data_IF_270036242183
#
_entry.id   IF_270036242183
#
_cell.length_a   1.000
_cell.length_b   1.000
_cell.length_c   1.000
_cell.angle_alpha   90.00
_cell.angle_beta   90.00
_cell.angle_gamma   90.00
#
_symmetry.space_group_name_H-M   'P 1'
#
loop_
_entity.id
_entity.type
_entity.pdbx_description
1 polymer ?
#
# COMPACT_ATOMS: atom_id res chain seq x y z
N UNK A 1 -9.82 -8.16 7.49
CA UNK A 1 -8.99 -6.84 7.27
C UNK A 1 -9.91 -5.98 6.45
N UNK A 2 -10.68 -5.39 7.26
CA UNK A 2 -11.60 -3.77 6.43
C UNK A 2 -11.29 -3.41 5.41
N UNK A 3 -11.94 -2.88 4.26
CA UNK A 3 -11.62 -2.85 3.12
C UNK A 3 -12.20 -0.88 3.19
N UNK A 4 -11.16 -0.37 2.70
CA UNK A 4 -11.21 1.18 2.53
C UNK A 4 -11.59 1.66 1.35
N UNK A 5 -13.13 2.21 0.61
CA UNK A 5 -13.30 2.63 -0.46
C UNK A 5 -13.24 3.89 -0.65
N UNK A 6 -13.70 4.33 -1.92
CA UNK A 6 -13.82 6.14 -2.32
C UNK A 6 -15.26 6.21 -2.11
N UNK A 7 -15.92 6.90 -1.49
CA UNK A 7 -17.57 6.49 -1.74
C UNK A 7 -17.61 8.30 -2.49
N UNK A 8 -18.93 8.36 -3.61
CA UNK A 8 -19.53 9.25 -4.32
C UNK A 8 -18.91 10.78 -2.96
N UNK A 9 -18.44 11.28 -3.55
CA UNK A 9 -18.31 13.24 -3.41
C UNK A 9 -16.75 13.20 -2.46
N UNK A 10 -15.60 12.31 -2.57
CA UNK A 10 -14.62 12.48 -2.20
C UNK A 10 -14.29 12.20 -0.88
N UNK A 11 -15.88 11.23 -0.23
CA UNK A 11 -15.63 10.86 1.33
C UNK A 11 -14.73 8.87 1.49
N UNK A 12 -14.27 8.86 2.44
CA UNK A 12 -13.55 7.97 2.88
C UNK A 12 -14.24 6.82 3.14
N UNK A 13 -14.90 5.95 2.80
CA UNK A 13 -15.95 4.40 3.15
C UNK A 13 -15.21 3.53 3.63
N UNK A 14 -15.34 3.26 5.02
CA UNK A 14 -14.80 2.09 5.64
C UNK A 14 -15.95 0.48 6.04
N UNK A 15 -15.68 0.13 5.24
CA UNK A 15 -16.74 -1.35 4.62
C UNK A 15 -16.00 -2.23 5.63
N UNK A 16 -17.28 -2.50 6.51
CA UNK A 16 -16.70 -3.81 7.99
C UNK A 16 -17.33 -5.18 6.84
N UNK A 17 -16.52 -6.08 7.38
CA UNK A 17 -16.86 -7.58 6.38
C UNK A 17 -17.64 -8.47 7.36
N UNK A 18 -18.07 -7.79 8.64
CA UNK A 18 -18.88 -8.34 9.35
C UNK A 18 -19.09 -7.31 10.49
N UNK A 19 -20.58 -7.06 10.57
CA UNK A 19 -21.58 -5.75 11.01
C UNK A 19 -20.83 -5.63 12.53
N UNK A 20 -20.22 -4.50 12.76
CA UNK A 20 -19.84 -4.54 14.33
C UNK A 20 -20.51 -3.73 15.27
N UNK A 21 -20.29 -4.02 16.23
CA UNK A 21 -20.99 -3.48 17.37
C UNK A 21 -20.17 -2.30 18.13
N UNK A 22 -20.71 -0.90 18.41
CA UNK A 22 -19.68 0.48 18.33
C UNK A 22 -20.64 0.65 19.53
N UNK A 23 -19.86 1.43 20.46
CA UNK A 23 -19.81 2.30 21.48
C UNK A 23 -18.80 3.72 21.76
N UNK A 24 -19.83 4.37 21.67
CA UNK A 24 -19.21 5.54 21.82
C UNK A 24 -19.73 6.20 23.35
N UNK A 25 -18.90 6.94 23.96
CA UNK A 25 -19.04 7.84 25.09
C UNK A 25 -19.16 9.17 25.01
N UNK A 26 -20.01 10.08 24.99
CA UNK A 26 -20.56 11.23 24.86
C UNK A 26 -19.86 12.01 25.78
N UNK A 27 -19.62 13.26 25.04
CA UNK A 27 -19.14 14.15 26.05
C UNK A 27 -20.02 14.55 27.21
N UNK A 28 -21.52 14.27 27.01
CA UNK A 28 -22.31 14.16 28.11
C UNK A 28 -22.07 13.00 29.25
N UNK A 29 -20.90 12.22 28.77
CA UNK A 29 -20.67 11.02 29.84
C UNK A 29 -22.25 9.88 29.69
N UNK A 30 -22.91 9.58 28.40
CA UNK A 30 -23.63 8.59 28.19
C UNK A 30 -23.09 7.85 27.28
N UNK A 31 -23.25 6.91 27.62
CA UNK A 31 -22.96 6.21 26.85
C UNK A 31 -23.77 5.13 26.12
N UNK A 32 -23.52 5.11 24.34
CA UNK A 32 -24.36 4.58 23.33
C UNK A 32 -23.41 4.00 22.60
N UNK A 33 -24.84 2.69 22.83
CA UNK A 33 -24.43 1.24 22.35
C UNK A 33 -25.02 1.05 20.86
N UNK A 34 -24.75 0.82 20.03
CA UNK A 34 -25.20 0.37 18.36
C UNK A 34 -24.81 -0.88 18.43
N UNK A 35 -25.66 -1.93 17.97
CA UNK A 35 -25.60 -3.21 17.24
C UNK A 35 -25.46 -3.17 15.51
N UNK A 36 -24.95 -3.77 14.86
CA UNK A 36 -24.24 -4.12 13.67
C UNK A 36 -24.34 -3.22 12.84
N UNK A 37 -23.54 -2.39 13.08
CA UNK A 37 -22.95 -1.15 12.17
C UNK A 37 -22.00 -1.43 10.81
N UNK A 38 -22.49 -1.45 10.03
CA UNK A 38 -22.13 -2.03 8.44
C UNK A 38 -21.12 -0.80 7.89
N UNK A 39 -21.27 0.33 7.97
CA UNK A 39 -20.55 1.23 7.46
C UNK A 39 -20.30 2.27 8.11
N UNK A 40 -19.05 2.68 8.13
CA UNK A 40 -18.22 4.31 8.80
C UNK A 40 -17.93 5.60 7.56
N UNK A 41 -18.76 6.39 7.92
CA UNK A 41 -18.39 7.72 6.59
C UNK A 41 -17.05 8.78 7.66
N UNK A 42 -16.46 8.60 6.70
CA UNK A 42 -15.43 9.76 7.25
C UNK A 42 -15.25 10.92 6.76
N UNK A 43 -15.31 12.27 7.00
CA UNK A 43 -14.68 13.47 6.35
C UNK A 43 -15.83 14.21 5.57
N UNK A 44 -17.35 14.57 6.25
CA UNK A 44 -18.19 15.86 5.53
C UNK A 44 -16.91 17.44 5.33
N UNK A 45 -16.37 17.64 6.32
CA UNK A 45 -15.26 19.20 5.83
C UNK A 45 -13.91 18.78 5.56
N UNK A 46 -13.36 17.54 5.98
CA UNK A 46 -12.06 17.50 5.70
C UNK A 46 -12.13 16.07 5.11
N UNK A 47 -11.62 16.13 3.83
CA UNK A 47 -11.30 14.79 3.14
C UNK A 47 -10.16 14.33 3.63
N UNK A 48 -10.41 12.74 4.32
CA UNK A 48 -9.06 12.34 5.11
C UNK A 48 -9.19 11.17 3.69
N UNK A 49 -8.04 11.19 3.68
CA UNK A 49 -7.37 10.15 2.52
C UNK A 49 -7.48 8.63 2.95
N UNK A 50 -7.18 7.68 1.92
CA UNK A 50 -6.80 6.44 2.57
C UNK A 50 -5.78 6.15 3.10
N UNK A 51 -4.80 6.90 2.47
CA UNK A 51 -2.88 7.23 2.54
C UNK A 51 -2.90 7.82 3.75
N UNK A 52 -3.32 8.78 4.32
CA UNK A 52 -4.05 9.70 5.93
C UNK A 52 -4.38 8.46 6.74
N UNK A 53 -5.39 7.49 6.48
CA UNK A 53 -5.46 6.54 7.32
C UNK A 53 -4.88 5.79 7.98
N UNK A 54 -3.96 5.46 6.72
CA UNK A 54 -2.88 4.01 6.48
C UNK A 54 -2.00 4.58 7.19
N UNK A 55 -1.88 6.00 7.59
CA UNK A 55 -0.70 6.00 8.64
C UNK A 55 -0.69 5.38 10.07
N UNK A 56 -2.14 5.57 10.34
CA UNK A 56 -2.55 5.32 11.54
C UNK A 56 -2.98 3.80 11.79
N UNK A 57 -2.87 2.80 10.80
CA UNK A 57 -2.98 1.59 10.94
C UNK A 57 -2.66 1.16 12.03
N UNK A 58 -3.65 0.27 12.81
CA UNK A 58 -2.91 -0.28 14.51
C UNK A 58 -2.38 0.81 14.96
N UNK A 59 -2.97 2.20 15.10
CA UNK A 59 -2.10 3.19 15.90
C UNK A 59 -3.01 4.18 17.03
N UNK A 60 -3.40 3.92 18.25
CA UNK A 60 -4.68 4.97 18.94
C UNK A 60 -4.56 6.15 17.91
N UNK A 61 -5.71 6.28 17.91
CA UNK A 61 -6.07 8.11 17.53
C UNK A 61 -7.07 8.71 18.00
N UNK A 62 -6.66 9.85 18.50
CA UNK A 62 -7.66 9.99 19.00
C UNK A 62 -8.44 11.28 17.32
N UNK A 63 -9.61 11.19 17.82
CA UNK A 63 -10.57 11.73 17.15
C UNK A 63 -11.02 13.21 17.34
N UNK A 64 -11.04 14.43 16.87
CA UNK A 64 -11.76 15.79 16.87
C UNK A 64 -12.84 15.50 16.04
N UNK A 65 -14.12 16.12 16.12
CA UNK A 65 -14.94 15.89 15.38
C UNK A 65 -16.54 16.37 15.85
N UNK A 66 -17.67 15.79 14.89
CA UNK A 66 -18.63 16.08 15.47
C UNK A 66 -19.01 14.29 14.64
N UNK A 67 -19.82 13.41 15.18
CA UNK A 67 -20.52 12.80 15.30
C UNK A 67 -21.89 11.97 15.15
N UNK A 68 -22.83 12.14 13.97
CA UNK A 68 -23.98 11.69 13.58
C UNK A 68 -24.05 10.31 13.20
N UNK A 69 -25.33 9.93 13.47
CA UNK A 69 -26.13 8.90 13.33
C UNK A 69 -27.39 8.83 12.65
N UNK A 70 -27.50 8.12 11.78
CA UNK A 70 -28.64 8.16 10.49
C UNK A 70 -28.88 6.86 9.92
N UNK A 71 -30.00 6.10 9.86
CA UNK A 71 -30.45 5.27 9.01
C UNK A 71 -29.15 3.91 9.59
N UNK A 72 -28.95 3.26 10.19
CA UNK A 72 -27.40 2.72 10.78
C UNK A 72 -26.62 2.87 10.08
N UNK A 73 -26.05 4.24 9.52
CA UNK A 73 -24.57 4.39 9.45
C UNK A 73 -24.23 5.52 10.40
N UNK A 74 -23.23 5.38 10.66
CA UNK A 74 -21.74 6.29 11.38
C UNK A 74 -21.29 7.58 10.50
N UNK A 75 -21.61 8.82 10.90
CA UNK A 75 -20.85 9.71 10.06
C UNK A 75 -19.95 10.41 11.09
N UNK A 76 -18.22 10.36 10.96
CA UNK A 76 -17.69 11.35 11.38
C UNK A 76 -17.19 12.96 11.02
N UNK A 77 -17.74 13.78 11.12
CA UNK A 77 -17.33 14.81 10.83
C UNK A 77 -15.57 15.21 11.37
N UNK A 78 -14.46 14.70 10.76
CA UNK A 78 -13.15 14.47 11.47
C UNK A 78 -12.35 15.61 10.98
N UNK A 79 -12.37 17.03 12.25
CA UNK A 79 -11.47 18.08 12.46
C UNK A 79 -9.90 18.05 12.71
N UNK A 80 -9.70 17.08 13.61
CA UNK A 80 -8.63 16.76 13.75
C UNK A 80 -8.43 15.38 14.22
N UNK A 81 -7.21 14.72 13.86
CA UNK A 81 -6.41 13.40 13.93
C UNK A 81 -5.66 13.82 15.16
N UNK A 82 -5.59 13.05 16.70
CA UNK A 82 -4.35 13.25 17.28
C UNK A 82 -3.82 11.93 17.81
N UNK A 83 -2.68 11.80 17.81
CA UNK A 83 -1.99 10.52 17.49
C UNK A 83 -0.43 10.72 17.06
N UNK A 84 0.67 9.88 17.98
CA UNK A 84 1.78 9.77 16.85
C UNK A 84 1.74 8.77 15.60
N UNK A 85 1.46 9.49 14.47
CA UNK A 85 1.64 8.47 12.93
C UNK A 85 2.74 7.68 13.39
N UNK A 86 2.34 6.56 12.62
CA UNK A 86 3.69 5.58 12.74
C UNK A 86 4.50 6.45 11.61
N UNK A 87 5.80 6.42 11.90
CA UNK A 87 6.97 7.08 11.40
C UNK A 87 7.13 6.73 9.72
N UNK A 88 6.62 7.33 9.18
CA UNK A 88 6.77 7.17 7.92
C UNK A 88 8.48 7.59 7.46
N UNK A 89 8.65 6.86 7.33
CA UNK A 89 10.39 6.01 6.21
C UNK A 89 10.35 7.60 5.66
N UNK A 90 10.80 8.68 5.96
CA UNK A 90 10.80 10.23 5.36
C UNK A 90 10.13 10.18 4.02
N UNK A 91 9.24 10.81 3.62
CA UNK A 91 9.64 11.61 2.21
C UNK A 91 10.77 12.06 1.94
N UNK A 92 11.41 11.07 1.61
CA UNK A 92 12.92 11.76 0.65
C UNK A 92 12.02 12.57 -0.85
N UNK A 93 11.99 13.35 -1.13
CA UNK A 93 12.21 14.63 -2.02
C UNK A 93 11.91 13.55 -3.44
N UNK A 94 10.56 13.55 -3.94
CA UNK A 94 10.80 13.02 -5.31
C UNK A 94 11.35 13.75 -6.21
N UNK A 95 12.65 13.18 -6.03
CA UNK A 95 13.46 13.35 -7.52
C UNK A 95 12.54 13.08 -8.35
N UNK A 96 12.82 13.37 -10.15
CA UNK A 96 11.98 12.96 -10.75
C UNK A 96 12.26 11.43 -11.14
N UNK A 97 11.96 10.43 -10.50
CA UNK A 97 12.27 8.70 -10.60
C UNK A 97 12.66 8.86 -11.92
N UNK A 98 13.65 8.50 -11.94
CA UNK A 98 13.94 8.35 -13.90
C UNK A 98 12.95 7.44 -14.90
N UNK A 99 13.10 7.83 -16.05
CA UNK A 99 12.60 6.91 -17.21
C UNK A 99 12.83 5.32 -17.25
N UNK A 100 13.84 5.45 -16.13
CA UNK A 100 14.96 3.76 -16.43
C UNK A 100 13.90 3.20 -15.69
N UNK A 101 12.67 3.32 -14.75
CA UNK A 101 12.34 2.04 -14.16
C UNK A 101 10.92 1.73 -14.72
N UNK A 102 11.19 0.34 -14.73
CA UNK A 102 9.77 -0.26 -15.49
C UNK A 102 8.84 -0.04 -14.66
N UNK A 103 8.53 -0.24 -13.36
CA UNK A 103 7.18 0.18 -12.46
C UNK A 103 7.79 1.13 -11.66
N UNK A 104 7.84 2.45 -11.86
CA UNK A 104 8.50 3.33 -10.74
C UNK A 104 7.06 3.54 -9.03
N UNK A 105 6.21 3.46 -9.72
CA UNK A 105 4.82 3.52 -8.18
C UNK A 105 5.12 1.58 -7.52
N UNK A 106 6.14 0.64 -7.97
CA UNK A 106 5.82 -0.76 -7.68
C UNK A 106 6.45 -0.13 -5.65
N UNK A 107 7.23 0.73 -5.23
CA UNK A 107 7.19 0.80 -4.24
C UNK A 107 6.22 1.50 -3.48
N UNK A 108 5.23 2.18 -3.70
CA UNK A 108 4.47 3.50 -3.37
C UNK A 108 2.70 3.06 -3.13
N UNK A 109 2.42 2.34 -4.53
CA UNK A 109 0.86 1.68 -4.51
C UNK A 109 0.92 -0.01 -5.00
N UNK A 110 -0.40 -0.34 -4.80
CA UNK A 110 -0.44 -1.82 -5.26
C UNK A 110 -0.61 -1.82 -6.79
N UNK A 111 -0.06 -2.57 -7.08
CA UNK A 111 0.18 -2.85 -9.17
C UNK A 111 -1.55 -3.44 -9.65
N UNK A 112 -2.12 -3.50 -10.29
CA UNK A 112 -3.22 -3.38 -10.96
C UNK A 112 -3.06 -4.35 -12.35
N UNK A 113 -3.58 -5.25 -13.10
CA UNK A 113 -3.62 -5.91 -14.26
C UNK A 113 -3.32 -5.08 -15.10
N UNK A 114 -3.51 -3.71 -15.38
CA UNK A 114 -3.27 -2.74 -16.69
C UNK A 114 -1.85 -2.18 -16.49
N UNK A 115 -1.55 -2.12 -15.19
CA UNK A 115 -0.18 -1.99 -15.21
C UNK A 115 1.02 -2.74 -15.32
N UNK A 116 0.07 -4.05 -16.03
CA UNK A 116 1.41 -4.59 -16.78
C UNK A 116 0.65 -5.18 -17.94
N UNK A 117 -0.58 -4.97 -18.22
CA UNK A 117 -0.94 -5.39 -19.69
C UNK A 117 -0.38 -5.18 -20.59
N UNK A 118 0.65 -4.33 -21.22
CA UNK A 118 1.50 -4.32 -21.95
C UNK A 118 3.08 -4.78 -22.03
N UNK A 119 3.38 -5.78 -20.72
CA UNK A 119 4.63 -6.21 -20.05
C UNK A 119 5.09 -7.29 -21.09
N UNK A 120 5.92 -7.49 -21.87
CA UNK A 120 6.50 -8.85 -21.79
C UNK A 120 6.93 -9.81 -21.14
N UNK A 121 6.83 -11.13 -20.72
CA UNK A 121 7.36 -11.71 -19.25
C UNK A 121 8.30 -11.50 -18.98
N UNK A 122 9.54 -11.01 -19.84
CA UNK A 122 10.79 -10.56 -19.63
C UNK A 122 10.75 -9.08 -18.66
N UNK A 123 9.76 -8.25 -18.95
CA UNK A 123 9.74 -7.20 -18.62
C UNK A 123 9.37 -7.01 -17.46
N UNK A 124 8.30 -8.06 -16.94
CA UNK A 124 7.12 -8.15 -15.83
C UNK A 124 8.68 -9.48 -14.94
N UNK A 125 9.63 -10.29 -15.02
CA UNK A 125 10.57 -10.47 -14.51
C UNK A 125 11.62 -9.58 -14.02
N UNK A 126 12.07 -8.60 -15.01
CA UNK A 126 12.74 -7.25 -14.84
C UNK A 126 11.82 -6.01 -13.24
N UNK A 127 10.73 -5.92 -13.87
CA UNK A 127 9.65 -5.04 -12.63
C UNK A 127 9.84 -5.94 -11.85
N UNK A 128 9.77 -7.49 -11.53
CA UNK A 128 9.66 -7.85 -10.21
C UNK A 128 11.27 -8.08 -9.38
N UNK A 129 12.17 -7.96 -10.59
CA UNK A 129 13.59 -7.72 -9.63
C UNK A 129 13.88 -6.25 -9.51
N UNK A 130 13.40 -5.20 -10.02
CA UNK A 130 13.62 -3.91 -9.73
C UNK A 130 13.06 -3.82 -8.35
N UNK A 131 12.24 -4.43 -7.66
CA UNK A 131 11.85 -4.35 -6.34
C UNK A 131 13.43 -4.90 -5.58
N UNK A 132 13.63 -5.87 -5.50
CA UNK A 132 15.35 -6.46 -5.36
C UNK A 132 16.31 -5.13 -4.99
N UNK A 133 16.12 -4.89 -6.29
CA UNK A 133 17.48 -3.93 -6.74
C UNK A 133 17.28 -2.88 -6.15
N UNK A 134 15.85 -2.21 -5.89
CA UNK A 134 16.18 -0.68 -5.05
C UNK A 134 16.67 -0.93 -3.95
N UNK A 135 16.42 -2.30 -2.99
CA UNK A 135 17.49 -2.60 -1.98
C UNK A 135 18.67 -3.24 -1.93
N UNK A 136 19.18 -2.95 -3.01
CA UNK A 136 20.90 -3.28 -3.64
C UNK A 136 21.01 -4.53 -3.24
N UNK A 137 19.73 -5.95 -3.75
CA UNK A 137 20.10 -6.71 -3.76
C UNK A 137 21.18 -7.18 -5.29
N UNK A 138 22.29 -7.95 -5.07
CA UNK A 138 23.08 -8.78 -6.10
C UNK A 138 22.17 -9.13 -7.21
N UNK A 139 22.28 -9.88 -7.96
CA UNK A 139 22.14 -10.80 -9.04
C UNK A 139 23.03 -11.81 -9.78
N UNK A 140 22.88 -13.20 -9.03
CA UNK A 140 23.34 -14.44 -9.96
C UNK A 140 23.45 -14.98 -11.44
N UNK A 141 22.54 -14.25 -11.80
CA UNK A 141 22.18 -14.42 -13.50
C UNK A 141 23.03 -13.31 -13.66
N UNK A 142 23.89 -13.97 -14.79
CA UNK A 142 24.74 -12.63 -15.80
C UNK A 142 24.09 -11.53 -16.51
N UNK A 143 22.33 -12.03 -17.24
CA UNK A 143 21.15 -11.19 -17.52
C UNK A 143 20.80 -9.79 -16.84
N UNK A 144 20.16 -10.43 -15.60
CA UNK A 144 19.81 -9.52 -14.25
C UNK A 144 21.05 -8.54 -13.86
N UNK A 145 22.03 -9.16 -13.91
CA UNK A 145 23.54 -7.93 -13.74
C UNK A 145 23.81 -7.13 -14.62
N UNK A 146 23.94 -7.74 -15.97
CA UNK A 146 24.11 -6.69 -17.24
C UNK A 146 23.03 -5.81 -16.99
N UNK A 147 21.73 -5.89 -17.12
CA UNK A 147 20.79 -5.02 -17.15
C UNK A 147 21.02 -3.86 -15.78
N UNK A 148 21.04 -4.49 -14.38
CA UNK A 148 20.77 -3.61 -13.61
C UNK A 148 22.34 -2.91 -13.18
N UNK A 149 23.24 -3.36 -13.38
CA UNK A 149 24.17 -2.80 -13.33
C UNK A 149 24.63 -1.57 -14.01
N UNK A 150 23.55 -1.35 -15.49
CA UNK A 150 23.76 -0.07 -16.34
C UNK A 150 22.40 0.85 -15.93
N UNK A 151 22.19 0.63 -14.22
CA UNK A 151 21.22 1.59 -14.25
C UNK A 151 21.87 2.41 -12.63
N UNK A 152 22.03 3.84 -13.50
CA UNK A 152 22.60 4.29 -12.34
C UNK A 152 21.70 4.51 -10.94
N UNK A 153 20.50 4.59 -10.90
CA UNK A 153 20.05 4.18 -9.11
C UNK A 153 20.37 3.14 -8.41
N UNK A 154 20.48 1.77 -9.15
CA UNK A 154 21.29 0.66 -8.88
C UNK A 154 22.33 0.30 -8.20
N UNK A 155 22.45 0.09 -6.89
CA UNK A 155 23.84 -0.45 -6.55
C UNK A 155 23.83 -2.03 -5.31
N UNK A 156 24.62 -2.79 -6.13
CA UNK A 156 24.23 -4.09 -5.37
C UNK A 156 25.22 -4.29 -3.96
N UNK A 157 25.14 -4.53 -3.52
CA UNK A 157 25.80 -4.58 -1.60
C UNK A 157 25.42 -5.96 -1.40
N UNK A 158 24.09 -6.03 -1.23
CA UNK A 158 23.97 -7.59 -0.76
C UNK A 158 23.79 -8.62 -1.55
N UNK A 159 24.48 -9.55 -0.88
CA UNK A 159 24.82 -11.18 -1.87
C UNK A 159 23.41 -11.98 -1.31
N UNK A 160 22.85 -12.41 -2.50
CA UNK A 160 21.63 -12.96 -2.96
C UNK A 160 20.90 -13.76 -1.47
N UNK A 161 21.99 -14.46 -1.23
CA UNK A 161 21.60 -15.58 -0.28
C UNK A 161 21.62 -14.52 1.33
N UNK A 162 22.14 -13.35 1.21
CA UNK A 162 22.29 -12.56 2.47
C UNK A 162 20.71 -11.98 2.20
N UNK A 163 20.29 -11.58 1.07
CA UNK A 163 18.68 -10.89 1.13
C UNK A 163 18.10 -11.52 2.16
N UNK A 164 17.28 -10.57 3.00
CA UNK A 164 16.09 -10.72 3.67
C UNK A 164 14.69 -9.54 2.89
N UNK A 165 13.45 -10.62 2.78
CA UNK A 165 12.15 -9.70 2.03
C UNK A 165 11.85 -8.87 3.41
N UNK A 166 12.24 -8.79 4.60
CA UNK A 166 11.89 -7.87 5.29
C UNK A 166 11.83 -6.39 5.04
N UNK A 167 13.25 -6.36 4.28
CA UNK A 167 13.19 -4.64 4.18
C UNK A 167 12.51 -4.54 3.15
N UNK A 168 11.08 -5.24 2.83
CA UNK A 168 10.07 -4.34 1.90
C UNK A 168 9.15 -3.91 2.87
N UNK A 169 8.40 -3.25 2.13
CA UNK A 169 7.05 -2.63 2.37
C UNK A 169 6.14 -3.31 2.09
N UNK A 170 4.87 -2.81 2.48
CA UNK A 170 3.61 -3.38 2.01
C UNK A 170 3.39 -3.51 0.49
N UNK A 171 3.63 -2.54 -0.34
CA UNK A 171 3.40 -2.64 -1.51
C UNK A 171 4.41 -3.64 -2.02
N UNK A 172 5.90 -3.06 -2.18
CA UNK A 172 6.65 -4.35 -2.56
C UNK A 172 6.57 -5.18 -2.45
N UNK A 173 6.25 -6.13 -1.33
CA UNK A 173 5.84 -7.74 -0.51
C UNK A 173 4.49 -7.75 -1.81
N UNK A 174 3.87 -7.29 -1.74
CA UNK A 174 2.61 -7.08 -2.56
C UNK A 174 2.60 -7.39 -4.15
N UNK A 175 3.44 -6.45 -4.34
CA UNK A 175 3.58 -6.60 -6.11
C UNK A 175 4.57 -7.53 -6.17
N UNK A 176 5.72 -7.59 -5.95
CA UNK A 176 6.60 -8.56 -6.41
C UNK A 176 5.94 -9.83 -6.01
N UNK A 177 4.94 -10.24 -5.32
CA UNK A 177 4.19 -11.65 -5.45
C UNK A 177 3.09 -11.60 -6.59
N UNK A 178 2.41 -10.41 -6.81
CA UNK A 178 1.63 -10.19 -8.01
C UNK A 178 2.30 -10.70 -9.60
N UNK A 179 3.51 -9.97 -9.20
CA UNK A 179 4.65 -10.24 -10.45
C UNK A 179 4.80 -11.21 -10.92
N UNK A 180 5.45 -12.40 -9.73
CA UNK A 180 5.32 -13.55 -9.57
C UNK A 180 4.35 -14.64 -10.27
N UNK A 181 3.28 -14.23 -9.98
CA UNK A 181 1.81 -15.06 -10.59
C UNK A 181 1.63 -14.66 -11.90
N UNK A 182 1.83 -13.18 -11.92
CA UNK A 182 1.90 -12.98 -13.29
C UNK A 182 3.17 -13.71 -14.63
N UNK A 183 3.90 -13.66 -14.22
CA UNK A 183 4.92 -14.93 -14.71
C UNK A 183 4.97 -16.07 -15.37
N UNK A 184 4.41 -16.98 -14.05
CA UNK A 184 3.53 -17.56 -13.81
C UNK A 184 2.93 -18.29 -14.58
N UNK A 185 1.48 -17.38 -14.87
CA UNK A 185 0.39 -17.02 -15.16
C UNK A 185 0.63 -17.37 -16.76
N UNK A 186 1.98 -16.31 -17.52
CA UNK A 186 1.95 -16.26 -18.65
C UNK A 186 2.98 -17.72 -19.19
N UNK A 187 3.87 -17.79 -18.33
CA UNK A 187 4.64 -19.07 -18.38
C UNK A 187 5.00 -19.91 -17.23
N UNK A 188 4.40 -21.34 -17.31
CA UNK A 188 4.31 -21.73 -15.82
C UNK A 188 6.48 -22.02 -15.65
N UNK A 189 6.69 -21.73 -14.68
CA UNK A 189 7.97 -21.66 -14.01
C UNK A 189 8.70 -20.72 -14.71
N UNK A 190 7.93 -19.54 -14.78
CA UNK A 190 8.36 -18.32 -15.11
C UNK A 190 9.29 -17.73 -16.39
N UNK A 191 9.80 -16.45 -16.35
CA UNK A 191 10.90 -16.34 -17.24
C UNK A 191 11.98 -17.31 -17.14
N UNK A 192 12.55 -17.47 -17.91
CA UNK A 192 14.13 -18.58 -17.66
C UNK A 192 15.68 -17.39 -18.08
N UNK A 193 15.76 -17.21 -17.20
CA UNK A 193 16.86 -16.22 -17.29
C UNK A 193 18.28 -16.88 -17.32
N UNK A 194 19.02 -16.17 -18.57
CA UNK A 194 20.44 -16.62 -18.70
C UNK A 194 21.06 -16.03 -17.48
N UNK A 195 21.81 -17.76 -17.46
CA UNK A 195 22.71 -17.81 -16.26
C UNK A 195 24.58 -17.25 -16.15
#
# INVERSE_FOLDING_TARGET
MQEVRKASGGRSLVILNEPLSVYADSTSGERVFMEAVSDIYLGEHRVITSDELLLYDNVEVDISGTIRIDDNKVFIDVKKLYGEPRETESETEEKPESDDYILPESNSRYLTDADVAGLSLKEINYAKNEIYARHGRKFDSKELRDYFNGKEWYTGKIDPKKFSDKVFNKYEKKNASFLSQKEEAIQKGGYKLEQ
#
